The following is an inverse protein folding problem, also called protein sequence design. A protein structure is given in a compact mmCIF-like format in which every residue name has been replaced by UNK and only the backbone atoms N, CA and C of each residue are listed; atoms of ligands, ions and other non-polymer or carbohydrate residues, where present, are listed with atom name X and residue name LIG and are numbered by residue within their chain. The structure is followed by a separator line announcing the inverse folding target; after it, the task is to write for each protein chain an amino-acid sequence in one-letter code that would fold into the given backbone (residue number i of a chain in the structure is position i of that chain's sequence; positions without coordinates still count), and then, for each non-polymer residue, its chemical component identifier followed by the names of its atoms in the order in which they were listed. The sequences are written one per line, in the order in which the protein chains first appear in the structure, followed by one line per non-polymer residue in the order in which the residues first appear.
data_IF_988399121707
#
_entry.id   IF_988399121707
#
_cell.length_a   1.000
_cell.length_b   1.000
_cell.length_c   1.000
_cell.angle_alpha   90.00
_cell.angle_beta   90.00
_cell.angle_gamma   90.00
#
_symmetry.space_group_name_H-M   'P 1'
#
loop_
_entity.id
_entity.type
_entity.pdbx_description
1 polymer ?
#
# COMPACT_ATOMS: atom_id res chain seq x y z
N UNK A 1 27.12 -16.67 26.35
CA UNK A 1 26.14 -15.49 25.81
C UNK A 1 25.80 -15.81 24.12
N UNK A 2 24.91 -15.76 24.15
CA UNK A 2 24.07 -15.42 22.52
C UNK A 2 24.67 -14.21 21.88
N UNK A 3 25.50 -13.77 21.18
CA UNK A 3 25.70 -13.04 20.73
C UNK A 3 24.48 -12.43 19.49
N UNK A 4 24.05 -11.35 19.35
CA UNK A 4 23.17 -10.50 18.66
C UNK A 4 23.40 -10.65 17.12
N UNK A 5 23.66 -11.90 16.22
CA UNK A 5 24.41 -11.80 14.80
C UNK A 5 23.09 -10.66 14.04
N UNK A 6 21.67 -10.46 14.54
CA UNK A 6 21.10 -9.58 13.76
C UNK A 6 21.31 -8.46 13.87
N UNK A 7 21.98 -7.57 14.58
CA UNK A 7 22.37 -6.44 14.66
C UNK A 7 21.01 -5.23 14.16
N UNK A 8 19.63 -5.75 14.40
CA UNK A 8 18.63 -4.86 13.97
C UNK A 8 19.10 -4.02 14.44
N UNK A 9 19.13 -3.42 15.29
CA UNK A 9 19.27 -1.88 15.98
C UNK A 9 20.55 -1.11 15.04
N UNK A 10 21.19 -1.94 13.92
CA UNK A 10 22.05 -0.83 13.28
C UNK A 10 21.63 -1.03 11.89
N UNK A 11 20.80 -1.44 11.28
CA UNK A 11 20.35 -1.35 9.90
C UNK A 11 20.07 0.01 9.45
N UNK A 12 19.77 0.77 10.23
CA UNK A 12 19.84 2.82 10.10
C UNK A 12 21.91 3.34 10.21
N UNK A 13 22.36 2.64 10.38
CA UNK A 13 23.56 3.31 10.53
C UNK A 13 24.55 3.03 9.46
N UNK A 14 24.22 1.97 8.70
CA UNK A 14 24.93 1.40 7.71
C UNK A 14 24.08 1.04 5.95
N UNK A 15 24.63 1.00 5.28
CA UNK A 15 24.03 0.46 4.10
C UNK A 15 23.86 -1.03 4.28
N UNK A 16 22.76 -1.52 4.54
CA UNK A 16 22.23 -2.82 4.70
C UNK A 16 21.07 -3.34 4.00
N UNK A 17 21.40 -4.47 3.96
CA UNK A 17 19.87 -5.40 3.86
C UNK A 17 19.41 -6.56 4.04
N UNK A 18 18.45 -6.53 4.61
CA UNK A 18 18.13 -7.76 5.57
C UNK A 18 16.45 -8.53 4.89
N UNK A 19 16.99 -9.73 4.19
CA UNK A 19 15.75 -10.85 4.21
C UNK A 19 15.59 -11.49 5.51
N UNK A 20 13.81 -11.56 5.17
CA UNK A 20 13.26 -12.58 6.39
C UNK A 20 12.53 -13.38 5.37
N UNK A 21 12.95 -14.83 5.26
CA UNK A 21 12.19 -15.75 4.44
C UNK A 21 11.55 -16.39 5.21
N UNK A 22 10.77 -16.46 5.25
CA UNK A 22 9.07 -16.95 5.62
C UNK A 22 8.34 -17.97 4.72
N UNK A 23 7.84 -19.33 5.09
CA UNK A 23 7.29 -20.13 4.74
C UNK A 23 5.66 -19.73 4.51
N UNK A 24 5.22 -19.66 3.17
CA UNK A 24 4.13 -19.67 2.71
C UNK A 24 3.26 -20.73 3.40
N UNK A 25 3.48 -22.27 3.09
CA UNK A 25 2.83 -23.13 3.58
C UNK A 25 2.55 -23.63 5.04
N UNK A 26 3.14 -22.70 6.38
CA UNK A 26 3.46 -23.01 7.37
C UNK A 26 2.69 -21.51 8.38
N UNK A 27 2.19 -21.61 8.77
CA UNK A 27 2.04 -20.29 9.84
C UNK A 27 2.59 -20.44 11.30
N UNK A 28 2.94 -21.50 11.52
CA UNK A 28 3.42 -21.93 12.97
C UNK A 28 4.33 -21.01 13.47
N UNK A 29 5.22 -20.17 12.73
CA UNK A 29 5.77 -19.56 12.99
C UNK A 29 6.10 -17.91 12.86
N UNK A 30 4.55 -17.78 12.49
CA UNK A 30 4.53 -15.97 11.70
C UNK A 30 4.49 -15.02 13.19
N UNK A 31 4.24 -15.76 14.38
CA UNK A 31 4.55 -14.97 15.29
C UNK A 31 6.14 -14.41 15.62
N UNK A 32 6.82 -15.15 15.01
CA UNK A 32 8.70 -15.11 15.25
C UNK A 32 8.55 -13.99 14.30
N UNK A 33 8.00 -13.68 13.20
CA UNK A 33 8.08 -12.64 12.49
C UNK A 33 7.45 -11.48 12.76
N UNK A 34 6.47 -11.48 13.53
CA UNK A 34 5.80 -10.38 13.68
C UNK A 34 6.42 -10.05 15.18
N UNK A 35 7.15 -10.80 16.09
CA UNK A 35 8.30 -10.10 16.70
C UNK A 35 9.24 -9.72 16.42
N UNK A 36 9.93 -10.24 15.72
CA UNK A 36 10.71 -9.70 14.76
C UNK A 36 10.87 -8.29 13.97
N UNK A 37 9.56 -8.04 13.50
CA UNK A 37 9.91 -6.82 13.10
C UNK A 37 9.25 -5.59 13.65
N UNK A 38 8.08 -6.02 14.70
CA UNK A 38 7.96 -5.11 16.20
C UNK A 38 8.97 -4.82 16.90
N UNK A 39 9.92 -5.98 17.27
CA UNK A 39 11.34 -5.47 17.54
C UNK A 39 12.29 -4.49 16.65
N UNK A 40 12.12 -4.64 15.53
CA UNK A 40 13.01 -4.26 14.23
C UNK A 40 12.56 -2.49 14.49
N UNK A 41 11.23 -1.97 14.13
CA UNK A 41 11.07 -1.19 13.82
C UNK A 41 11.45 -0.37 15.68
N UNK A 42 11.02 -0.46 16.98
CA UNK A 42 11.26 0.16 17.94
C UNK A 42 12.90 -0.02 18.31
N UNK A 43 13.60 -0.49 17.86
CA UNK A 43 15.20 -0.67 18.05
C UNK A 43 15.59 0.55 17.02
N UNK A 44 14.99 0.70 15.70
CA UNK A 44 14.95 1.75 14.85
C UNK A 44 15.03 2.81 15.30
N UNK A 45 13.69 3.31 15.84
CA UNK A 45 12.82 4.47 16.68
C UNK A 45 13.90 5.06 18.13
N UNK A 46 14.46 3.76 18.89
CA UNK A 46 15.37 4.15 19.78
C UNK A 46 16.44 4.54 19.06
N UNK A 47 16.21 3.92 18.40
CA UNK A 47 18.62 4.48 17.50
C UNK A 47 18.49 5.61 17.21
N UNK A 48 17.65 5.71 16.17
CA UNK A 48 16.99 7.19 15.99
C UNK A 48 17.09 8.23 17.04
N UNK A 49 16.49 8.21 18.11
CA UNK A 49 16.05 9.11 19.12
C UNK A 49 17.61 9.29 19.71
N UNK A 50 17.90 8.13 20.58
CA UNK A 50 19.10 8.12 21.59
C UNK A 50 20.50 8.63 20.76
N UNK A 51 20.83 7.73 19.82
CA UNK A 51 22.15 8.55 19.10
C UNK A 51 22.42 9.37 18.32
N UNK A 52 21.17 9.40 17.27
CA UNK A 52 21.55 9.91 15.81
C UNK A 52 20.77 11.49 15.93
N UNK A 53 20.04 12.11 17.08
CA UNK A 53 19.46 12.89 17.38
C UNK A 53 18.08 13.03 16.55
N UNK A 54 17.11 11.44 16.64
CA UNK A 54 15.74 11.60 16.09
C UNK A 54 15.30 11.48 14.85
N UNK A 55 16.62 11.36 13.89
CA UNK A 55 16.13 11.08 12.66
C UNK A 55 18.05 10.03 12.08
N UNK A 56 17.20 8.59 11.13
CA UNK A 56 18.97 7.41 10.88
C UNK A 56 19.28 8.30 9.93
N UNK A 57 21.09 8.11 10.00
CA UNK A 57 21.90 8.39 8.84
C UNK A 57 21.14 7.89 7.44
N UNK A 58 20.69 6.83 7.21
CA UNK A 58 20.37 5.90 6.08
C UNK A 58 18.74 5.43 6.41
N UNK A 59 17.93 5.94 4.93
CA UNK A 59 16.89 5.35 4.80
C UNK A 59 16.50 3.84 4.79
N UNK A 60 15.99 3.46 5.71
CA UNK A 60 15.47 2.36 5.74
C UNK A 60 13.52 2.58 5.45
N UNK A 61 13.90 1.28 4.23
CA UNK A 61 12.78 1.04 3.38
C UNK A 61 12.52 -0.53 4.10
N UNK A 62 11.24 -0.79 4.64
CA UNK A 62 10.90 -2.09 4.80
C UNK A 62 9.69 -2.55 3.34
N UNK A 63 10.16 -3.43 2.69
CA UNK A 63 8.79 -3.98 1.71
C UNK A 63 8.85 -5.26 1.97
N UNK A 64 7.45 -5.55 2.72
CA UNK A 64 6.84 -6.49 3.19
C UNK A 64 5.89 -6.97 2.32
N UNK A 65 6.36 -7.92 1.33
CA UNK A 65 5.74 -9.13 0.39
C UNK A 65 4.79 -9.70 1.06
N UNK A 66 3.76 -9.78 1.12
CA UNK A 66 2.39 -10.89 1.33
C UNK A 66 2.09 -10.34 2.80
N UNK A 67 2.13 -9.40 2.87
CA UNK A 67 1.84 -8.55 4.92
C UNK A 67 1.24 -9.48 5.37
N UNK A 68 -0.13 -10.18 5.07
CA UNK A 68 -0.66 -10.87 5.95
C UNK A 68 -0.32 -12.47 6.10
N UNK A 69 0.65 -12.67 5.69
CA UNK A 69 1.27 -14.16 6.29
C UNK A 69 2.16 -13.77 7.17
N UNK A 70 2.46 -13.02 7.67
CA UNK A 70 2.93 -13.02 9.08
C UNK A 70 2.39 -12.61 10.34
N UNK A 71 0.61 -11.94 9.88
CA UNK A 71 -0.18 -12.20 11.17
C UNK A 71 0.39 -10.52 11.89
N UNK A 72 -0.31 -10.35 13.14
CA UNK A 72 -0.33 -9.20 13.32
C UNK A 72 0.66 -8.75 14.17
N UNK A 73 1.51 -7.38 13.83
CA UNK A 73 2.71 -7.24 14.25
C UNK A 73 2.07 -5.69 15.41
N UNK A 74 1.88 -6.44 16.55
CA UNK A 74 1.53 -5.13 17.08
C UNK A 74 1.17 -4.09 17.86
N UNK A 75 0.74 -3.29 17.87
CA UNK A 75 0.76 -1.53 17.66
C UNK A 75 1.45 -1.23 16.36
N UNK A 76 0.80 -2.05 15.43
CA UNK A 76 1.34 -1.48 13.93
C UNK A 76 0.60 -0.14 13.70
N UNK A 77 -0.43 0.10 14.09
CA UNK A 77 -1.24 1.17 13.81
C UNK A 77 -0.22 2.40 14.23
N UNK A 78 -0.03 2.81 15.73
CA UNK A 78 0.72 3.44 15.93
C UNK A 78 2.75 3.66 15.45
N UNK A 79 2.95 2.70 15.05
CA UNK A 79 4.30 2.86 14.46
C UNK A 79 4.43 3.25 13.28
N UNK A 80 3.04 3.60 12.18
CA UNK A 80 3.21 3.86 10.99
C UNK A 80 3.38 5.16 10.67
N UNK A 81 2.65 6.13 12.25
CA UNK A 81 2.35 7.06 12.37
C UNK A 81 3.98 7.89 12.83
N UNK A 82 4.62 7.27 13.73
CA UNK A 82 5.99 7.67 14.05
C UNK A 82 6.93 7.49 13.25
N UNK A 83 7.73 5.77 12.61
CA UNK A 83 8.46 5.92 11.94
C UNK A 83 8.88 7.20 11.11
N UNK A 84 7.96 7.66 10.23
CA UNK A 84 8.57 8.29 8.99
C UNK A 84 9.42 9.69 9.94
N UNK A 85 9.10 9.97 10.67
CA UNK A 85 10.62 11.21 11.21
C UNK A 85 11.70 10.65 11.38
N UNK A 86 11.92 9.37 11.88
CA UNK A 86 12.97 8.90 11.57
C UNK A 86 13.80 8.11 11.01
N UNK A 87 13.61 8.38 9.46
CA UNK A 87 13.49 7.98 8.49
C UNK A 87 13.20 6.69 7.94
N UNK A 88 12.21 6.30 8.52
CA UNK A 88 11.92 4.75 8.31
C UNK A 88 10.41 4.99 7.22
N UNK A 89 10.36 4.28 6.43
CA UNK A 89 9.58 3.83 5.79
C UNK A 89 8.93 2.34 5.42
N UNK A 90 7.29 1.99 5.22
CA UNK A 90 6.79 0.72 4.66
C UNK A 90 5.83 0.69 4.08
N UNK A 91 6.23 -0.47 3.12
CA UNK A 91 5.42 -0.38 1.72
C UNK A 91 5.20 -2.15 2.63
N UNK A 92 3.64 -1.88 2.48
CA UNK A 92 2.80 -2.91 2.70
C UNK A 92 1.73 -3.40 1.30
N UNK A 93 2.23 -4.82 0.82
CA UNK A 93 1.66 -5.38 -0.61
C UNK A 93 0.39 -6.54 0.34
N UNK A 94 -0.59 -6.61 -0.17
CA UNK A 94 -1.68 -7.29 -0.08
C UNK A 94 -2.21 -8.02 -1.41
N UNK A 95 -2.44 -8.89 -0.89
CA UNK A 95 -3.40 -9.55 -1.99
C UNK A 95 -4.95 -8.66 -2.30
N UNK A 96 -5.15 -8.37 -1.29
CA UNK A 96 -6.71 -7.92 -0.95
C UNK A 96 -6.94 -7.12 0.46
N UNK A 97 -7.26 -5.97 0.04
CA UNK A 97 -7.89 -4.86 1.86
C UNK A 97 -8.41 -6.14 2.63
N UNK A 98 -9.17 -6.76 2.54
CA UNK A 98 -10.07 -7.41 3.36
C UNK A 98 -8.78 -8.68 4.40
N UNK A 99 -7.81 -8.89 3.72
CA UNK A 99 -6.71 -9.14 4.28
C UNK A 99 -6.22 -8.19 5.41
N UNK A 100 -5.98 -7.33 5.37
CA UNK A 100 -5.52 -6.05 6.20
C UNK A 100 -6.81 -5.94 6.83
N UNK A 101 -8.12 -5.74 7.03
CA UNK A 101 -8.67 -5.55 8.20
C UNK A 101 -8.96 -6.90 8.81
N UNK A 102 -8.94 -8.28 8.18
CA UNK A 102 -9.17 -9.36 9.10
C UNK A 102 -8.03 -9.33 10.13
N UNK A 103 -6.62 -9.13 9.78
CA UNK A 103 -5.52 -9.26 11.00
C UNK A 103 -5.73 -7.91 11.91
N UNK A 104 -6.33 -6.86 11.10
CA UNK A 104 -6.26 -5.25 12.29
C UNK A 104 -7.71 -4.88 12.64
N UNK A 105 -8.64 -5.38 12.75
CA UNK A 105 -9.84 -5.27 12.89
C UNK A 105 -10.19 -3.52 12.74
N UNK A 106 -10.60 -2.90 13.49
CA UNK A 106 -10.76 -1.19 13.54
C UNK A 106 -9.51 -0.58 13.14
N UNK A 107 -8.16 -1.44 13.38
CA UNK A 107 -6.63 -0.50 13.23
C UNK A 107 -6.48 -0.83 11.83
N UNK A 108 -7.13 -1.50 11.28
CA UNK A 108 -6.65 -1.36 9.73
C UNK A 108 -6.24 -0.09 9.18
N UNK A 109 -8.07 0.81 9.60
CA UNK A 109 -8.34 2.19 8.80
C UNK A 109 -7.28 3.22 9.13
N UNK A 110 -6.63 3.00 10.77
CA UNK A 110 -5.72 3.73 11.16
C UNK A 110 -4.03 3.66 10.33
N UNK A 111 -3.71 2.04 9.67
CA UNK A 111 -2.96 1.96 9.05
C UNK A 111 -3.00 2.33 7.92
N UNK A 112 -3.79 2.09 6.85
CA UNK A 112 -4.31 2.40 5.89
C UNK A 112 -3.73 3.89 5.23
N UNK A 113 -5.31 4.71 6.47
CA UNK A 113 -4.68 6.52 6.48
C UNK A 113 -3.55 6.93 6.71
N UNK A 114 -2.88 6.39 6.86
CA UNK A 114 -0.86 6.74 7.30
C UNK A 114 -0.42 6.39 6.48
N UNK A 115 -0.82 5.18 5.01
CA UNK A 115 -0.14 5.34 3.49
C UNK A 115 -0.44 7.03 3.15
N UNK A 116 0.75 7.53 2.72
CA UNK A 116 0.80 8.49 1.64
C UNK A 116 0.56 7.82 -0.03
N UNK A 117 1.35 7.01 0.20
CA UNK A 117 1.22 6.52 -1.52
C UNK A 117 0.56 5.23 -1.09
N UNK A 118 -0.78 4.95 -2.21
CA UNK A 118 -1.48 3.55 -2.60
C UNK A 118 -1.68 3.16 -4.08
N UNK A 119 -1.03 2.19 -4.49
CA UNK A 119 -0.89 1.68 -5.76
C UNK A 119 -2.00 0.58 -5.63
N UNK A 120 -2.69 0.58 -6.84
CA UNK A 120 -4.15 -1.21 -7.02
C UNK A 120 -3.40 -1.11 -8.55
N UNK A 121 -2.99 -2.63 -8.06
CA UNK A 121 -2.32 -3.38 -9.81
C UNK A 121 -3.76 -3.98 -10.13
N UNK A 122 -4.40 -4.08 -10.00
CA UNK A 122 -5.76 -4.71 -10.61
C UNK A 122 -6.16 -5.71 -9.38
N UNK A 123 -7.14 -6.38 -9.46
CA UNK A 123 -8.26 -7.32 -8.64
C UNK A 123 -9.48 -7.59 -8.93
N UNK A 124 -10.46 -8.53 -8.34
CA UNK A 124 -11.58 -8.73 -8.62
C UNK A 124 -12.69 -9.03 -7.51
N UNK A 125 -11.71 -8.72 -6.36
CA UNK A 125 -12.20 -8.31 -4.99
C UNK A 125 -12.83 -7.96 -4.57
N UNK A 126 -14.38 -7.93 -4.32
CA UNK A 126 -15.50 -6.77 -4.12
C UNK A 126 -15.46 -5.84 -3.55
N UNK A 127 -15.29 -5.97 -2.24
CA UNK A 127 -14.65 -5.39 -1.25
C UNK A 127 -13.53 -3.90 -1.08
N UNK A 128 -12.22 -4.82 -1.81
CA UNK A 128 -11.84 -3.93 -2.12
C UNK A 128 -11.73 -3.13 -3.87
N UNK A 129 -12.40 -3.42 -4.42
CA UNK A 129 -12.81 -2.69 -5.78
C UNK A 129 -13.81 -1.60 -5.12
N UNK A 130 -15.02 -1.95 -4.14
CA UNK A 130 -15.90 -1.09 -3.77
C UNK A 130 -15.07 0.11 -3.15
N UNK A 131 -14.19 -0.50 -2.04
CA UNK A 131 -13.34 0.60 -1.39
C UNK A 131 -12.81 1.50 -2.59
N UNK A 132 -12.01 1.37 -3.14
CA UNK A 132 -11.35 1.92 -4.14
C UNK A 132 -11.94 2.89 -4.99
N UNK A 133 -13.47 2.34 -5.65
CA UNK A 133 -14.33 3.27 -6.59
C UNK A 133 -15.19 4.83 -5.27
N UNK A 134 -15.39 3.96 -4.40
CA UNK A 134 -16.53 5.15 -3.60
C UNK A 134 -15.29 5.90 -2.73
N UNK A 135 -14.05 5.44 -2.15
CA UNK A 135 -13.11 5.88 -1.42
C UNK A 135 -12.09 6.52 -1.49
N UNK A 136 -11.91 6.13 -2.78
CA UNK A 136 -9.87 6.46 -3.21
C UNK A 136 -10.17 7.17 -4.45
N UNK A 137 -11.34 6.82 -5.36
CA UNK A 137 -11.36 7.83 -6.70
C UNK A 137 -12.40 8.96 -6.21
N UNK A 138 -13.40 8.40 -6.05
CA UNK A 138 -14.36 9.26 -5.36
C UNK A 138 -15.49 9.54 -6.35
N UNK A 139 -16.17 10.67 -6.69
CA UNK A 139 -17.23 10.89 -8.10
C UNK A 139 -16.78 12.37 -8.61
N UNK A 140 -17.27 12.09 -10.08
CA UNK A 140 -16.71 13.72 -10.83
C UNK A 140 -18.30 13.98 -10.77
N UNK A 141 -18.15 15.19 -11.31
CA UNK A 141 -19.73 15.78 -11.59
C UNK A 141 -19.46 15.36 -13.14
N UNK A 142 -20.94 15.02 -13.73
CA UNK A 142 -21.51 15.00 -14.90
C UNK A 142 -22.15 15.80 -15.43
N UNK A 143 -22.42 16.93 -16.28
CA UNK A 143 -23.53 17.81 -16.81
C UNK A 143 -24.25 16.95 -17.63
N UNK A 144 -25.41 16.39 -17.95
CA UNK A 144 -26.47 16.05 -18.72
C UNK A 144 -26.97 17.11 -19.42
N UNK A 145 -27.37 17.62 -20.32
CA UNK A 145 -27.74 18.48 -21.33
C UNK A 145 -28.47 17.50 -22.03
N UNK A 146 -30.08 17.58 -21.53
CA UNK A 146 -31.51 17.07 -22.40
C UNK A 146 -32.27 18.17 -23.52
N UNK A 147 -32.04 18.02 -24.32
CA UNK A 147 -33.04 18.96 -24.94
C UNK A 147 -33.89 18.25 -25.94
N UNK A 148 -35.69 19.03 -25.58
CA UNK A 148 -36.52 18.20 -25.94
C UNK A 148 -37.06 19.18 -26.83
N UNK A 149 -37.79 18.42 -27.88
CA UNK A 149 -37.94 19.41 -28.88
C UNK A 149 -39.84 18.91 -28.78
N UNK A 150 -40.22 19.68 -28.89
CA UNK A 150 -42.09 19.32 -29.18
C UNK A 150 -42.57 20.21 -30.44
N UNK A 151 -42.60 19.33 -31.58
CA UNK A 151 -43.32 19.87 -32.62
C UNK A 151 -45.18 19.74 -32.06
N UNK A 152 -45.12 20.78 -32.33
CA UNK A 152 -47.00 21.17 -32.02
C UNK A 152 -47.16 22.47 -32.85
N UNK A 153 -48.64 23.05 -32.70
CA UNK A 153 -48.65 24.32 -32.94
C UNK A 153 -48.17 25.60 -31.94
N UNK A 154 -47.34 25.57 -31.53
CA UNK A 154 -46.28 26.33 -31.36
C UNK A 154 -45.13 25.24 -30.54
N UNK A 155 -44.12 25.75 -31.24
CA UNK A 155 -42.62 25.13 -31.28
C UNK A 155 -42.12 25.51 -29.52
N UNK A 156 -42.05 24.55 -29.08
CA UNK A 156 -41.21 24.89 -27.71
C UNK A 156 -39.77 24.27 -27.55
N UNK A 157 -39.18 25.06 -27.26
CA UNK A 157 -37.58 24.64 -27.16
C UNK A 157 -37.11 24.66 -25.60
N UNK A 158 -37.01 23.18 -24.80
CA UNK A 158 -36.75 23.07 -23.55
C UNK A 158 -35.35 22.37 -23.32
N UNK A 159 -34.13 23.25 -23.08
CA UNK A 159 -32.96 22.95 -22.31
C UNK A 159 -32.77 22.60 -21.02
N UNK A 160 -32.92 21.42 -20.22
CA UNK A 160 -32.69 21.02 -18.89
C UNK A 160 -31.34 20.25 -18.61
N UNK A 161 -30.73 20.90 -17.98
CA UNK A 161 -29.27 20.12 -17.57
C UNK A 161 -28.90 20.22 -16.31
N UNK A 162 -29.27 19.02 -15.90
CA UNK A 162 -28.82 17.97 -15.15
C UNK A 162 -27.58 17.88 -14.14
N UNK A 163 -26.99 17.82 -13.34
CA UNK A 163 -25.66 17.63 -12.53
C UNK A 163 -25.71 16.82 -11.66
N UNK A 164 -25.06 15.45 -12.17
CA UNK A 164 -25.01 13.74 -11.38
C UNK A 164 -23.78 13.82 -11.23
N UNK A 165 -23.71 13.09 -10.30
CA UNK A 165 -22.14 12.97 -9.23
C UNK A 165 -22.06 11.34 -10.07
N UNK A 166 -20.88 10.94 -10.86
CA UNK A 166 -20.74 9.96 -10.86
C UNK A 166 -19.30 9.05 -10.62
N UNK A 167 -19.32 8.38 -9.86
CA UNK A 167 -17.44 7.69 -10.07
C UNK A 167 -16.47 7.72 -10.69
N UNK A 168 -15.77 8.23 -10.84
CA UNK A 168 -14.52 8.11 -11.09
C UNK A 168 -13.91 6.99 -12.24
N UNK A 169 -14.43 5.99 -11.52
CA UNK A 169 -13.97 4.64 -12.19
C UNK A 169 -15.32 3.95 -11.23
N UNK A 170 -16.17 2.94 -12.26
CA UNK A 170 -17.25 2.01 -11.20
C UNK A 170 -16.47 1.12 -10.69
N UNK A 171 -16.93 0.03 -9.90
CA UNK A 171 -16.96 -1.26 -9.40
C UNK A 171 -16.59 -1.86 -10.55
N UNK A 172 -17.18 -2.11 -12.14
CA UNK A 172 -17.24 -2.96 -12.86
C UNK A 172 -16.52 -2.17 -13.97
N UNK A 173 -15.76 -1.53 -14.26
CA UNK A 173 -14.57 -1.04 -15.07
C UNK A 173 -13.42 -1.29 -14.41
N UNK A 174 -13.34 -0.91 -12.83
CA UNK A 174 -12.29 -1.42 -11.75
C UNK A 174 -11.94 -2.82 -12.33
N UNK A 175 -13.11 -3.91 -11.89
CA UNK A 175 -13.07 -5.30 -11.91
C UNK A 175 -12.37 -6.01 -13.64
N UNK A 176 -12.76 -4.89 -14.23
CA UNK A 176 -12.45 -4.85 -16.16
C UNK A 176 -11.20 -4.30 -16.37
N UNK A 177 -10.68 -3.72 -15.42
CA UNK A 177 -9.30 -2.95 -16.00
C UNK A 177 -8.16 -3.43 -16.23
N UNK A 178 -7.56 -3.08 -17.69
CA UNK A 178 -6.26 -3.68 -18.12
C UNK A 178 -5.43 -4.59 -17.72
N UNK A 179 -4.72 -5.31 -17.53
CA UNK A 179 -3.40 -6.26 -16.85
C UNK A 179 -2.58 -5.58 -16.63
N UNK A 180 -2.15 -4.65 -17.70
CA UNK A 180 -1.18 -3.45 -18.06
C UNK A 180 -0.82 -2.07 -17.28
N UNK A 181 -2.53 -2.33 -16.48
CA UNK A 181 -2.73 -0.31 -15.84
C UNK A 181 -2.70 -0.89 -14.51
N UNK A 182 -2.48 0.21 -13.85
CA UNK A 182 -2.65 0.51 -12.45
C UNK A 182 -3.01 2.04 -11.68
N UNK A 183 -3.78 1.90 -10.77
CA UNK A 183 -3.96 3.41 -10.01
C UNK A 183 -3.24 3.44 -8.84
N UNK A 184 -2.89 4.53 -9.01
CA UNK A 184 -1.72 5.15 -8.13
C UNK A 184 -2.36 6.62 -7.56
N UNK A 185 -2.49 6.53 -6.20
CA UNK A 185 -3.13 7.29 -5.70
C UNK A 185 -1.90 8.34 -4.50
N UNK A 186 -1.89 9.28 -4.81
CA UNK A 186 -1.04 10.17 -3.75
C UNK A 186 -1.85 11.03 -2.96
N UNK A 187 -1.12 11.17 -1.50
CA UNK A 187 -1.88 12.06 -0.78
C UNK A 187 -1.90 13.50 -1.06
N UNK A 188 -2.99 14.23 -1.54
CA UNK A 188 -3.37 15.27 -1.93
C UNK A 188 -3.14 15.66 -3.34
N UNK A 189 -3.50 14.91 -3.94
CA UNK A 189 -3.03 14.37 -5.25
C UNK A 189 -4.44 13.86 -6.18
N UNK A 190 -4.75 14.53 -6.89
CA UNK A 190 -5.70 13.27 -7.97
C UNK A 190 -5.80 12.51 -8.02
N UNK A 191 -6.17 11.00 -8.30
CA UNK A 191 -5.42 9.82 -8.85
C UNK A 191 -5.29 9.59 -9.86
N UNK A 192 -4.25 8.93 -10.23
CA UNK A 192 -3.86 8.78 -11.59
C UNK A 192 -3.56 7.24 -11.98
N UNK A 193 -4.16 7.02 -13.28
CA UNK A 193 -4.56 5.88 -14.23
C UNK A 193 -3.25 5.72 -15.09
N UNK A 194 -2.23 5.12 -14.91
CA UNK A 194 -1.20 4.87 -15.47
C UNK A 194 -0.57 3.50 -15.98
N UNK A 195 0.21 3.15 -16.97
CA UNK A 195 0.55 1.90 -17.24
C UNK A 195 1.72 1.60 -16.11
N UNK A 196 1.59 0.04 -16.06
CA UNK A 196 2.48 -0.71 -14.80
C UNK A 196 3.85 -0.40 -15.73
N UNK A 197 4.92 -0.19 -14.75
CA UNK A 197 6.10 -0.99 -15.23
C UNK A 197 6.22 -2.33 -16.09
N UNK A 198 7.26 -1.94 -17.00
CA UNK A 198 7.56 -3.28 -17.70
C UNK A 198 8.73 -3.64 -17.57
N UNK A 199 9.34 -4.74 -16.81
CA UNK A 199 10.26 -5.27 -16.13
C UNK A 199 11.09 -5.90 -17.22
N UNK A 200 10.52 -6.39 -18.76
CA UNK A 200 11.57 -6.96 -20.05
C UNK A 200 12.61 -6.01 -20.09
N UNK A 201 12.72 -4.74 -19.99
CA UNK A 201 13.97 -3.94 -19.95
C UNK A 201 15.43 -4.55 -19.58
N UNK A 202 14.87 -4.80 -18.06
CA UNK A 202 15.74 -5.12 -16.89
C UNK A 202 16.38 -6.49 -17.07
N UNK A 203 17.58 -6.45 -18.03
CA UNK A 203 18.82 -7.22 -18.29
C UNK A 203 18.62 -7.82 -16.93
N UNK A 204 18.43 -8.61 -16.42
CA UNK A 204 19.35 -9.58 -15.49
C UNK A 204 20.57 -9.67 -15.51
N UNK A 205 21.08 -9.17 -15.84
CA UNK A 205 22.86 -9.20 -15.70
C UNK A 205 23.50 -8.85 -14.01
N UNK A 206 23.42 -10.03 -13.81
CA UNK A 206 24.33 -10.33 -12.51
C UNK A 206 24.51 -9.77 -11.17
N UNK A 207 23.84 -9.95 -10.78
CA UNK A 207 23.40 -9.98 -9.17
C UNK A 207 22.66 -11.40 -8.71
N UNK A 208 23.94 -12.46 -8.98
CA UNK A 208 24.11 -13.15 -7.98
C UNK A 208 24.39 -12.93 -6.60
N UNK A 209 23.70 -12.68 -5.98
CA UNK A 209 23.78 -12.57 -4.42
C UNK A 209 24.93 -14.00 -3.89
N UNK A 210 25.22 -13.52 -3.50
CA UNK A 210 26.72 -14.70 -3.01
C UNK A 210 25.31 -15.23 -1.57
N UNK A 211 24.22 -16.24 -1.83
CA UNK A 211 23.56 -16.81 -0.63
C UNK A 211 24.65 -17.52 0.17
N UNK A 212 24.70 -16.86 1.31
CA UNK A 212 25.29 -17.60 2.35
C UNK A 212 24.25 -17.95 2.96
N UNK A 213 23.65 -19.61 2.45
CA UNK A 213 22.61 -20.28 3.08
C UNK A 213 23.08 -20.81 4.64
N UNK A 214 22.72 -19.73 5.56
CA UNK A 214 22.38 -20.61 7.01
C UNK A 214 21.69 -21.58 6.73
N UNK A 215 21.88 -22.78 6.60
CA UNK A 215 21.18 -23.78 6.99
C UNK A 215 20.97 -23.94 8.64
N UNK A 216 19.52 -23.83 9.52
CA UNK A 216 19.23 -23.85 10.75
C UNK A 216 18.52 -25.33 10.53
#
# INVERSE_FOLDING_TARGET
MAYDELELDRIGDRKTAVFFIISDTTQTYNFLVALAFSQMFNLLCERADNVHGGRLPHHVRVLWDEAANTGQVPQLEKLVAVIRSREVSLCLLYQQLAQCKAIYDKHAETILGNMDSVVFLGGREASTIKEISENWLGKATISMQTDSRSRGQSESYSQNTQRLGRELMTPAELATMPGDKCILQLRGLPPFFSPKYDLKPVSYTHLRAHETSLHL
#
